data_IF_181920064108
#
_entry.id   IF_181920064108
#
_cell.length_a   1.000
_cell.length_b   1.000
_cell.length_c   1.000
_cell.angle_alpha   90.00
_cell.angle_beta   90.00
_cell.angle_gamma   90.00
#
_symmetry.space_group_name_H-M   'P 1'
#
loop_
_entity.id
_entity.type
_entity.pdbx_description
1 polymer ?
#
# COMPACT_ATOMS: atom_id res chain seq x y z
N UNK A 1 12.49 -14.37 12.32
CA UNK A 1 12.51 -14.26 13.51
C UNK A 1 11.39 -14.90 14.26
N UNK A 2 10.95 -16.04 14.87
CA UNK A 2 9.59 -15.84 15.48
C UNK A 2 9.29 -15.40 16.58
N UNK A 3 8.48 -15.02 17.20
CA UNK A 3 8.11 -14.05 18.40
C UNK A 3 8.31 -15.02 19.28
N UNK A 4 8.00 -15.51 20.09
CA UNK A 4 8.03 -16.30 20.85
C UNK A 4 7.95 -18.11 20.99
N UNK A 5 8.68 -18.84 20.15
CA UNK A 5 9.00 -19.73 19.94
C UNK A 5 8.04 -20.66 18.77
N UNK A 6 7.28 -20.47 18.35
CA UNK A 6 6.40 -20.43 17.55
C UNK A 6 6.68 -20.63 16.07
N UNK A 7 5.93 -21.02 14.79
CA UNK A 7 6.36 -21.09 13.61
C UNK A 7 7.02 -20.49 12.69
N UNK A 8 7.90 -20.08 12.09
CA UNK A 8 7.96 -18.39 11.47
C UNK A 8 7.36 -17.63 10.78
N UNK A 9 7.14 -16.62 10.94
CA UNK A 9 5.93 -16.27 10.46
C UNK A 9 6.43 -15.95 8.96
N UNK A 10 5.81 -16.35 7.91
CA UNK A 10 5.41 -15.77 6.91
C UNK A 10 5.85 -14.51 6.49
N UNK A 11 6.03 -14.01 5.48
CA UNK A 11 6.38 -12.37 4.94
C UNK A 11 6.63 -12.53 3.51
N UNK A 12 6.53 -13.79 2.87
CA UNK A 12 6.66 -13.96 1.16
C UNK A 12 5.98 -12.56 0.41
N UNK A 13 4.61 -12.74 1.18
CA UNK A 13 3.69 -11.76 0.68
C UNK A 13 4.31 -10.46 0.51
N UNK A 14 5.57 -9.69 0.98
CA UNK A 14 5.89 -8.50 1.01
C UNK A 14 6.82 -8.35 -0.13
N UNK A 15 7.21 -9.79 -0.78
CA UNK A 15 8.89 -9.84 -1.59
C UNK A 15 7.90 -8.83 -3.07
N UNK A 16 9.34 -8.09 -3.48
CA UNK A 16 9.70 -7.18 -4.19
C UNK A 16 9.02 -7.85 -5.24
N UNK A 17 8.60 -7.26 -6.53
CA UNK A 17 7.85 -7.66 -7.12
C UNK A 17 7.64 -6.60 -8.68
N UNK A 18 7.19 -7.13 -9.85
CA UNK A 18 7.09 -6.37 -10.82
C UNK A 18 5.67 -6.26 -11.07
N UNK A 19 4.88 -5.40 -11.40
CA UNK A 19 3.75 -5.15 -11.91
C UNK A 19 3.73 -4.28 -13.07
N UNK A 20 2.61 -4.57 -14.41
CA UNK A 20 3.00 -4.49 -15.44
C UNK A 20 1.09 -3.77 -15.47
N UNK A 21 1.06 -2.36 -15.63
CA UNK A 21 -0.07 -1.40 -15.76
C UNK A 21 -0.36 -1.05 -17.17
N UNK A 22 -1.64 -1.45 -17.65
CA UNK A 22 -1.85 -1.33 -19.19
C UNK A 22 -2.59 -0.58 -19.15
N UNK A 23 -2.57 0.82 -19.63
CA UNK A 23 -3.51 2.28 -19.93
C UNK A 23 -3.90 2.02 -21.31
N UNK A 24 -5.05 1.44 -21.94
CA UNK A 24 -5.77 1.57 -23.21
C UNK A 24 -6.94 2.76 -23.47
N UNK A 25 -6.88 3.21 -24.27
CA UNK A 25 -7.72 3.97 -25.00
C UNK A 25 -8.16 3.99 -25.86
N UNK A 26 -9.41 4.58 -26.25
CA UNK A 26 -9.83 4.49 -27.52
C UNK A 26 -9.14 5.03 -28.71
N UNK A 27 -8.95 4.61 -29.86
CA UNK A 27 -7.88 4.95 -31.03
C UNK A 27 -6.78 5.24 -30.59
N UNK A 28 -5.81 4.60 -29.39
CA UNK A 28 -4.54 5.40 -29.51
C UNK A 28 -4.02 3.74 -28.84
N UNK A 29 -2.83 3.48 -29.45
CA UNK A 29 -2.07 1.98 -28.63
C UNK A 29 -1.97 2.14 -26.88
N UNK A 30 -2.19 1.06 -26.92
CA UNK A 30 -1.60 0.48 -25.85
C UNK A 30 -0.61 1.04 -24.72
N UNK A 31 -0.06 1.94 -23.45
CA UNK A 31 0.79 2.17 -22.82
C UNK A 31 1.13 1.00 -21.89
N UNK A 32 2.09 0.50 -21.91
CA UNK A 32 2.36 -0.63 -20.69
C UNK A 32 3.58 0.48 -19.52
N UNK A 33 2.75 0.07 -18.40
CA UNK A 33 3.81 1.03 -17.17
C UNK A 33 4.15 -0.22 -16.21
N UNK A 34 5.55 -0.45 -16.29
CA UNK A 34 6.56 -1.37 -15.36
C UNK A 34 6.70 -0.92 -13.74
N UNK A 35 6.21 -0.89 -13.03
CA UNK A 35 6.85 -0.80 -11.78
C UNK A 35 7.58 -1.75 -10.86
N UNK A 36 8.29 -1.22 -10.71
CA UNK A 36 9.05 -2.06 -9.03
C UNK A 36 8.81 -1.90 -7.63
N UNK A 37 7.64 -3.13 -7.22
CA UNK A 37 6.99 -2.54 -6.17
C UNK A 37 8.09 -3.00 -4.87
N UNK A 38 8.06 -2.17 -3.65
CA UNK A 38 8.12 -2.65 -2.16
C UNK A 38 6.98 -1.99 -1.58
N UNK A 39 7.75 -3.34 0.02
CA UNK A 39 6.43 -2.61 0.75
C UNK A 39 7.75 -2.29 1.97
N UNK A 40 6.92 -1.74 3.21
CA UNK A 40 7.39 -1.33 4.09
C UNK A 40 7.16 -2.12 5.11
N UNK A 41 7.97 -2.37 6.30
CA UNK A 41 7.60 -3.31 7.58
C UNK A 41 6.24 -2.77 8.26
N UNK A 42 5.86 -1.56 8.00
CA UNK A 42 4.63 -0.85 8.73
C UNK A 42 2.98 -1.38 7.94
N UNK A 43 3.39 -2.06 7.24
CA UNK A 43 2.01 -3.32 7.05
C UNK A 43 1.70 -4.24 7.48
N UNK A 44 2.71 -4.77 8.74
CA UNK A 44 2.16 -5.30 9.49
C UNK A 44 2.67 -5.17 10.84
N UNK A 45 3.60 -4.05 11.01
CA UNK A 45 3.99 -3.97 12.56
C UNK A 45 3.47 -2.83 13.24
N UNK A 46 2.83 -2.29 14.00
CA UNK A 46 2.23 -1.25 14.28
C UNK A 46 2.05 -1.01 16.10
N UNK A 47 2.96 0.05 16.85
CA UNK A 47 2.42 0.09 18.09
C UNK A 47 1.41 0.66 18.36
N UNK A 48 0.75 0.40 19.31
CA UNK A 48 -0.70 0.80 19.66
C UNK A 48 -0.95 1.35 21.35
N UNK A 49 -1.68 2.57 21.71
CA UNK A 49 -1.73 2.97 22.74
C UNK A 49 -2.05 1.66 23.71
N UNK A 50 -1.27 1.63 24.74
CA UNK A 50 -2.19 0.66 25.74
C UNK A 50 -1.35 -0.77 25.69
N UNK A 51 -0.45 -0.78 24.94
CA UNK A 51 0.55 -1.85 25.06
C UNK A 51 1.21 -1.81 25.88
N UNK A 52 1.43 -3.15 27.06
CA UNK A 52 1.85 -3.37 28.16
C UNK A 52 3.72 -3.29 27.78
N UNK A 53 4.53 -2.85 28.46
CA UNK A 53 6.34 -3.56 28.15
C UNK A 53 6.31 -4.78 27.77
N UNK A 54 5.77 -5.82 28.49
CA UNK A 54 6.03 -7.21 28.40
C UNK A 54 5.30 -7.53 26.77
N UNK A 55 4.36 -6.72 26.24
CA UNK A 55 3.34 -7.20 25.18
C UNK A 55 4.65 -6.55 24.12
N UNK A 56 5.04 -5.78 24.17
CA UNK A 56 5.74 -4.67 23.27
C UNK A 56 6.94 -5.38 22.53
N UNK A 57 7.28 -5.70 24.02
CA UNK A 57 9.24 -7.04 23.93
C UNK A 57 8.63 -8.15 23.12
N UNK A 58 7.52 -8.91 23.56
CA UNK A 58 7.28 -10.33 22.80
C UNK A 58 6.87 -9.71 21.37
N UNK A 59 6.33 -8.84 20.72
CA UNK A 59 6.15 -8.56 19.52
C UNK A 59 7.06 -8.10 18.61
N UNK A 60 8.13 -7.04 19.41
CA UNK A 60 9.03 -6.65 18.75
C UNK A 60 9.73 -6.89 17.28
N UNK A 61 9.24 -6.48 16.20
CA UNK A 61 10.28 -6.42 15.23
C UNK A 61 11.17 -4.77 14.65
N UNK A 62 12.31 -5.64 14.33
CA UNK A 62 13.32 -4.83 14.08
C UNK A 62 13.70 -4.42 12.55
N UNK A 63 13.78 -3.35 12.51
CA UNK A 63 14.17 -2.73 11.09
C UNK A 63 14.99 -1.80 10.87
N UNK A 64 16.15 -2.14 11.02
CA UNK A 64 17.40 -1.41 10.75
C UNK A 64 17.38 -0.30 11.73
N UNK A 65 16.65 0.94 11.46
CA UNK A 65 16.69 2.24 12.61
C UNK A 65 15.13 2.28 12.99
N UNK A 66 14.46 1.35 12.86
CA UNK A 66 13.21 1.56 13.68
C UNK A 66 12.38 0.53 14.18
N UNK A 67 11.66 0.30 14.47
CA UNK A 67 11.30 -0.88 15.04
C UNK A 67 10.00 -0.76 16.15
N UNK A 68 8.99 -1.42 15.73
CA UNK A 68 7.36 -1.76 16.20
C UNK A 68 7.05 -2.87 16.54
N UNK A 69 5.65 -3.02 17.52
CA UNK A 69 5.56 -4.31 17.26
C UNK A 69 4.73 -4.95 16.78
N UNK A 70 4.71 -6.09 16.13
CA UNK A 70 3.89 -6.75 15.21
C UNK A 70 2.49 -7.18 15.71
N UNK A 71 1.51 -6.98 14.28
CA UNK A 71 0.18 -6.69 14.43
C UNK A 71 -0.34 -7.97 13.75
N UNK A 72 -0.75 -8.46 14.19
CA UNK A 72 -1.71 -10.24 13.46
C UNK A 72 -2.51 -9.67 12.65
N UNK A 73 -3.17 -8.39 12.97
CA UNK A 73 -5.06 -7.87 12.41
C UNK A 73 -3.71 -7.44 11.09
N UNK A 74 -3.37 -6.68 11.28
CA UNK A 74 -2.11 -6.16 9.86
C UNK A 74 -1.88 -7.16 9.05
N UNK A 75 -0.83 -8.00 9.29
CA UNK A 75 -0.04 -8.74 8.92
C UNK A 75 -1.46 -9.90 8.31
N UNK A 76 -2.54 -10.30 9.07
CA UNK A 76 -3.89 -11.09 7.98
C UNK A 76 -3.82 -10.44 6.84
N UNK A 77 -4.63 -9.45 7.11
CA UNK A 77 -4.79 -8.20 6.43
C UNK A 77 -3.91 -8.25 4.87
N UNK A 78 -2.97 -7.91 5.10
CA UNK A 78 -1.65 -7.90 3.97
C UNK A 78 -1.64 -8.90 3.34
N UNK A 79 -1.39 -10.37 3.75
CA UNK A 79 -1.27 -11.45 3.30
C UNK A 79 -2.15 -11.52 2.30
N UNK A 80 -3.91 -11.54 3.42
CA UNK A 80 -4.99 -11.87 2.00
C UNK A 80 -5.32 -10.31 0.71
N UNK A 81 -4.92 -8.90 0.94
CA UNK A 81 -5.30 -8.49 -0.12
C UNK A 81 -4.31 -7.39 -0.50
N UNK A 82 -3.11 -7.32 0.23
CA UNK A 82 -2.39 -5.99 -0.18
C UNK A 82 -1.65 -6.29 -1.40
N UNK A 83 -1.48 -7.20 -1.69
CA UNK A 83 -0.59 -7.68 -3.15
C UNK A 83 -1.77 -7.34 -4.08
N UNK A 84 -2.56 -8.17 -3.78
CA UNK A 84 -3.57 -7.89 -4.99
C UNK A 84 -4.72 -6.67 -5.39
N UNK A 85 -4.36 -5.94 -4.53
CA UNK A 85 -4.83 -4.10 -4.02
C UNK A 85 -3.95 -3.15 -5.15
N UNK A 86 -2.24 -4.00 -5.10
CA UNK A 86 -1.49 -3.38 -6.21
C UNK A 86 -1.85 -3.48 -7.24
N UNK A 87 -1.77 -5.15 -7.64
CA UNK A 87 -1.89 -5.24 -9.01
C UNK A 87 -3.00 -4.71 -9.69
N UNK A 88 -3.87 -4.06 -8.97
CA UNK A 88 -5.30 -3.86 -9.46
C UNK A 88 -5.00 -2.05 -9.45
N UNK A 89 -4.47 -1.52 -9.11
CA UNK A 89 -3.88 -0.11 -8.98
C UNK A 89 -4.85 0.73 -10.16
N UNK A 90 -4.55 -0.14 -11.44
CA UNK A 90 -4.87 -0.07 -13.09
C UNK A 90 -6.27 -0.10 -13.35
N UNK A 91 -6.99 -0.88 -12.46
CA UNK A 91 -8.60 -0.94 -12.23
C UNK A 91 -9.26 -0.28 -11.70
N UNK A 92 -10.76 -0.18 -12.47
CA UNK A 92 -12.10 1.07 -11.88
C UNK A 92 -11.97 0.73 -10.67
N UNK A 93 -11.71 -0.58 -9.94
CA UNK A 93 -12.62 -1.14 -8.51
C UNK A 93 -11.94 -0.79 -7.04
N UNK A 94 -10.56 -0.22 -7.89
CA UNK A 94 -9.54 0.25 -6.68
C UNK A 94 -9.72 1.82 -6.59
N UNK A 95 -10.01 2.09 -5.76
CA UNK A 95 -9.96 4.06 -5.95
C UNK A 95 -8.48 4.01 -5.22
N UNK A 96 -7.96 4.92 -6.34
CA UNK A 96 -6.63 6.05 -6.00
C UNK A 96 -6.48 7.35 -5.70
N UNK A 97 -6.58 7.34 -4.30
CA UNK A 97 -6.45 9.21 -4.04
C UNK A 97 -5.30 9.81 -3.82
N UNK A 98 -5.03 10.97 -3.93
CA UNK A 98 -3.56 12.13 -4.04
C UNK A 98 -4.00 12.52 -3.04
N UNK A 99 -3.31 12.82 -1.74
CA UNK A 99 -3.21 13.68 -0.60
C UNK A 99 -2.16 14.32 -0.52
N UNK A 100 -1.81 15.39 0.50
CA UNK A 100 -0.58 16.17 0.09
C UNK A 100 0.53 15.92 0.41
N UNK A 101 0.78 14.40 1.13
CA UNK A 101 2.05 13.90 1.54
C UNK A 101 2.26 11.87 0.79
N UNK A 102 1.18 12.16 -0.47
CA UNK A 102 1.37 10.86 -0.83
C UNK A 102 0.66 10.14 -1.74
N UNK A 103 0.25 9.27 -2.28
CA UNK A 103 -1.13 8.53 -2.88
C UNK A 103 -1.40 7.32 -1.87
N UNK A 104 -2.68 6.83 -1.80
CA UNK A 104 -3.29 6.30 -1.39
C UNK A 104 -4.19 5.39 -1.92
N UNK A 105 -4.55 3.92 -2.09
CA UNK A 105 -5.26 3.20 -2.71
C UNK A 105 -6.11 2.45 -1.47
N UNK A 106 -7.69 2.15 -1.91
CA UNK A 106 -8.61 2.25 -0.59
C UNK A 106 -9.93 1.20 -1.52
N UNK A 107 -9.94 0.03 -0.74
CA UNK A 107 -10.73 -1.05 -1.28
C UNK A 107 -11.35 -1.91 -0.12
N UNK A 108 -12.76 -2.22 -0.30
CA UNK A 108 -13.63 -2.58 0.74
C UNK A 108 -12.99 -4.06 1.09
N UNK A 109 -12.87 -4.77 2.16
CA UNK A 109 -12.02 -6.26 2.57
C UNK A 109 -13.28 -6.60 3.97
N UNK A 110 -12.92 -8.05 3.61
CA UNK A 110 -13.67 -8.48 4.68
C UNK A 110 -12.28 -8.92 5.86
N UNK A 111 -12.29 -8.86 6.89
CA UNK A 111 -11.19 -9.15 8.29
C UNK A 111 -11.80 -10.83 8.56
N UNK A 112 -10.90 -10.63 9.54
CA UNK A 112 -10.84 -11.95 10.13
C UNK A 112 -11.91 -12.59 10.75
N UNK A 113 -12.69 -11.59 11.29
CA UNK A 113 -13.95 -11.83 12.05
C UNK A 113 -15.35 -11.34 11.13
N UNK A 114 -15.00 -11.40 9.93
CA UNK A 114 -15.73 -11.67 8.83
C UNK A 114 -16.64 -9.75 8.42
N UNK A 115 -16.02 -8.97 9.33
CA UNK A 115 -16.51 -7.44 9.27
C UNK A 115 -16.20 -6.50 8.17
N UNK A 116 -16.99 -6.18 7.22
CA UNK A 116 -16.87 -5.64 5.97
C UNK A 116 -15.80 -4.21 6.67
N UNK A 117 -14.66 -3.84 6.34
CA UNK A 117 -13.98 -2.76 6.67
C UNK A 117 -13.08 -2.03 5.07
N UNK A 118 -12.30 -0.97 5.49
CA UNK A 118 -11.97 0.16 4.41
C UNK A 118 -10.12 -0.37 4.61
N UNK A 119 -9.54 -1.08 3.48
CA UNK A 119 -8.54 -1.43 3.70
C UNK A 119 -7.81 -0.01 2.95
N UNK A 120 -6.72 0.66 4.20
CA UNK A 120 -6.28 1.83 3.37
C UNK A 120 -4.94 1.22 3.28
N UNK A 121 -4.55 1.67 2.03
CA UNK A 121 -2.95 1.63 1.11
C UNK A 121 -2.41 2.61 1.07
N UNK A 122 -1.48 3.21 1.65
CA UNK A 122 -0.45 4.52 1.69
C UNK A 122 0.75 4.22 1.03
N UNK A 123 0.87 4.79 -0.36
CA UNK A 123 2.21 4.35 -0.90
C UNK A 123 2.61 5.57 -1.93
N UNK A 124 4.41 5.37 -1.92
CA UNK A 124 4.40 7.09 -2.91
C UNK A 124 5.35 5.78 -4.29
N UNK A 125 4.81 6.90 -5.25
CA UNK A 125 5.24 6.28 -6.54
C UNK A 125 6.55 7.40 -7.22
N UNK A 126 7.62 6.86 -7.41
CA UNK A 126 8.99 7.83 -8.13
C UNK A 126 9.44 6.95 -9.10
N UNK A 127 10.27 7.90 -10.07
CA UNK A 127 11.20 7.53 -10.86
C UNK A 127 12.60 7.56 -10.21
N UNK A 128 13.62 6.18 -10.17
CA UNK A 128 15.01 6.07 -10.13
C UNK A 128 15.55 4.55 -10.13
N UNK A 129 17.15 5.64 -11.08
CA UNK A 129 17.81 4.79 -12.38
C UNK A 129 16.03 4.29 -13.55
N UNK A 130 16.24 5.37 -13.59
CA UNK A 130 15.09 4.94 -15.09
C UNK A 130 14.00 3.87 -15.00
N UNK A 131 13.61 3.34 -13.41
CA UNK A 131 12.51 2.48 -13.21
C UNK A 131 11.57 3.32 -12.56
N UNK A 132 10.37 2.81 -13.13
CA UNK A 132 9.14 3.58 -12.09
C UNK A 132 8.88 2.25 -10.81
N UNK A 133 8.73 3.47 -9.70
CA UNK A 133 8.80 2.36 -8.27
C UNK A 133 7.62 2.69 -7.42
N UNK A 134 7.07 2.04 -7.01
CA UNK A 134 5.99 1.76 -5.92
C UNK A 134 6.39 1.21 -5.11
N UNK A 135 6.34 1.86 -3.65
CA UNK A 135 6.56 1.87 -2.14
C UNK A 135 5.71 2.10 -1.22
N UNK A 136 5.26 0.65 -1.20
CA UNK A 136 3.86 0.99 -0.31
C UNK A 136 4.38 1.06 0.98
N UNK A 137 4.08 2.21 1.52
CA UNK A 137 4.46 3.41 2.88
C UNK A 137 3.97 2.69 4.37
N UNK A 138 2.71 2.03 4.38
CA UNK A 138 1.96 1.37 5.34
C UNK A 138 0.59 0.57 4.75
N UNK A 139 0.04 -0.19 5.50
CA UNK A 139 -1.47 -0.36 5.05
C UNK A 139 -2.28 -1.30 6.23
N UNK A 140 -3.52 -0.81 6.52
CA UNK A 140 -4.26 -1.27 7.26
C UNK A 140 -6.10 -0.66 7.29
N UNK A 141 -6.62 -1.39 8.42
CA UNK A 141 -7.91 -1.51 7.74
C UNK A 141 -8.35 -0.16 8.84
N UNK A 142 -9.75 0.88 8.28
CA UNK A 142 -10.64 1.53 8.75
C UNK A 142 -11.96 1.21 8.66
N UNK A 143 -12.41 1.62 9.85
CA UNK A 143 -14.05 1.62 9.50
C UNK A 143 -14.81 2.74 9.21
N UNK A 144 -14.32 3.49 8.39
CA UNK A 144 -14.90 5.19 7.80
C UNK A 144 -14.30 4.84 6.58
N UNK A 145 -15.22 4.75 5.26
CA UNK A 145 -14.87 4.96 3.75
C UNK A 145 -13.74 6.43 4.14
N UNK A 146 -12.26 6.45 3.91
CA UNK A 146 -11.68 7.84 3.52
C UNK A 146 -12.26 8.52 2.30
N UNK A 147 -12.46 10.20 2.31
CA UNK A 147 -12.40 11.50 1.53
C UNK A 147 -11.69 11.16 0.89
N UNK A 148 -11.74 12.12 -0.37
CA UNK A 148 -10.72 12.84 -1.08
C UNK A 148 -10.78 12.59 -2.38
N UNK A 149 -10.59 13.39 -3.21
CA UNK A 149 -10.52 13.54 -4.70
C UNK A 149 -9.84 12.20 -5.69
N UNK A 150 -11.03 11.71 -6.39
CA UNK A 150 -10.20 10.44 -7.20
C UNK A 150 -8.88 10.71 -8.00
N UNK A 151 -8.05 10.65 -7.64
CA UNK A 151 -6.38 10.68 -9.19
C UNK A 151 -6.64 8.92 -9.90
N UNK A 152 -7.03 9.31 -10.56
CA UNK A 152 -6.89 7.80 -12.14
C UNK A 152 -5.07 7.39 -12.03
N UNK A 153 -4.82 5.81 -10.78
CA UNK A 153 -3.56 5.31 -11.36
C UNK A 153 -2.82 6.23 -12.70
N UNK A 154 -3.16 5.66 -14.03
CA UNK A 154 -2.77 6.13 -15.27
C UNK A 154 -2.15 7.64 -15.22
N UNK A 155 -3.09 8.61 -14.53
CA UNK A 155 -1.95 10.19 -14.13
C UNK A 155 -1.24 10.07 -13.72
N UNK A 156 -1.38 9.62 -12.28
CA UNK A 156 0.20 9.43 -11.79
C UNK A 156 1.36 9.02 -12.50
N UNK A 157 1.17 7.84 -13.28
CA UNK A 157 2.30 6.53 -13.80
C UNK A 157 2.42 7.98 -14.98
N UNK A 158 1.46 8.31 -15.78
CA UNK A 158 1.70 9.30 -16.96
C UNK A 158 2.86 10.70 -16.08
N UNK A 159 2.39 11.37 -15.37
CA UNK A 159 3.30 12.44 -14.86
C UNK A 159 4.52 11.78 -14.62
N UNK A 160 4.82 10.82 -13.65
CA UNK A 160 6.36 10.32 -13.80
C UNK A 160 6.86 10.36 -15.22
N UNK A 161 6.16 9.37 -16.34
CA UNK A 161 6.48 9.32 -17.39
C UNK A 161 7.10 10.35 -18.24
N UNK A 162 6.53 11.88 -18.07
CA UNK A 162 6.34 13.16 -18.42
C UNK A 162 7.51 13.96 -17.53
N UNK A 163 7.63 13.16 -16.60
CA UNK A 163 8.56 14.32 -15.54
C UNK A 163 7.82 15.28 -15.03
N UNK A 164 6.56 15.35 -15.30
CA UNK A 164 5.73 16.48 -14.87
C UNK A 164 5.60 15.80 -12.94
N UNK A 165 5.20 17.29 -11.92
CA UNK A 165 4.76 17.17 -11.10
C UNK A 165 3.43 16.12 -10.59
N UNK A 166 3.66 15.60 -9.59
CA UNK A 166 2.14 14.29 -8.85
C UNK A 166 1.73 15.56 -9.13
N UNK A 167 0.30 15.38 -8.98
CA UNK A 167 -0.89 16.16 -8.29
C UNK A 167 -0.90 16.34 -6.94
N UNK A 168 -1.35 17.91 -6.65
CA UNK A 168 -1.54 17.87 -5.42
C UNK A 168 -2.88 17.97 -4.47
N UNK A 169 -3.40 18.10 -3.17
CA UNK A 169 -4.77 17.87 -3.14
C UNK A 169 -5.85 19.01 -3.47
N UNK A 170 -4.80 20.36 -3.86
CA UNK A 170 -5.71 21.48 -4.61
C UNK A 170 -6.27 21.08 -6.01
N UNK A 171 -5.75 20.65 -6.51
CA UNK A 171 -6.16 20.00 -7.57
C UNK A 171 -7.49 18.90 -8.57
N UNK A 172 -7.91 18.60 -6.82
CA UNK A 172 -8.69 17.80 -6.99
C UNK A 172 -10.36 18.04 -6.27
N UNK A 173 -10.11 19.21 -6.65
CA UNK A 173 -11.82 19.66 -6.25
C UNK A 173 -12.23 20.51 -7.76
N UNK A 174 -12.84 19.36 -8.00
CA UNK A 174 -13.90 19.29 -9.48
C UNK A 174 -15.37 17.88 -8.94
#
# INVERSE_FOLDING_TARGET
MPLDGGPPIDLSYLDAHKVDYIHSALGKDDITYTFWVTYSFHCFAKEYVGQSAEEKDALMYYAGKDQRPFCYRRHALAKSYLRQIVEKLGNSDVRVIHAGFGSYATAPVVDESGNKVWYFVPFKVYRSQRKFRLHVTSAYPLLEKPGGGKVGFFTLAHNLKTGRALPTENHCRL
#
